data_IF_853302891190
#
_entry.id   IF_853302891190
#
_cell.length_a   1.000
_cell.length_b   1.000
_cell.length_c   1.000
_cell.angle_alpha   90.00
_cell.angle_beta   90.00
_cell.angle_gamma   90.00
#
_symmetry.space_group_name_H-M   'P 1'
#
loop_
_entity.id
_entity.type
_entity.pdbx_description
1 polymer ?
#
# COMPACT_ATOMS: atom_id res chain seq x y z
N UNK A 1 -18.96 -25.30 -2.99
CA UNK A 1 -18.28 -24.51 -4.04
C UNK A 1 -17.38 -23.30 -3.79
N UNK A 2 -16.19 -23.43 -4.77
CA UNK A 2 -15.04 -22.46 -4.08
C UNK A 2 -15.02 -21.37 -4.14
N UNK A 3 -15.30 -20.49 -2.95
CA UNK A 3 -15.60 -18.54 -2.78
C UNK A 3 -14.98 -17.89 -3.60
N UNK A 4 -15.63 -17.12 -4.92
CA UNK A 4 -14.86 -16.05 -5.68
C UNK A 4 -14.56 -14.75 -4.90
N UNK A 5 -13.11 -14.22 -4.60
CA UNK A 5 -13.01 -12.83 -4.10
C UNK A 5 -12.67 -12.18 -5.21
N UNK A 6 -13.47 -10.72 -5.37
CA UNK A 6 -12.91 -9.32 -6.08
C UNK A 6 -11.71 -8.16 -5.03
N UNK A 7 -10.55 -8.72 -5.50
CA UNK A 7 -9.80 -7.42 -4.78
C UNK A 7 -9.47 -6.35 -5.83
N UNK A 8 -9.82 -5.07 -5.23
CA UNK A 8 -9.84 -4.08 -6.06
C UNK A 8 -9.12 -2.92 -5.06
N UNK A 9 -7.80 -3.01 -5.84
CA UNK A 9 -7.41 -1.95 -5.20
C UNK A 9 -6.87 -0.55 -5.65
N UNK A 10 -6.66 0.77 -4.76
CA UNK A 10 -6.63 1.95 -4.93
C UNK A 10 -5.64 2.57 -6.49
N UNK A 11 -5.92 3.46 -7.39
CA UNK A 11 -4.98 3.46 -8.93
C UNK A 11 -3.84 4.14 -8.46
N UNK A 12 -3.75 5.06 -7.25
CA UNK A 12 -3.37 5.93 -6.82
C UNK A 12 -1.37 5.31 -6.19
N UNK A 13 -0.77 4.71 -7.15
CA UNK A 13 0.90 4.74 -6.74
C UNK A 13 0.67 2.88 -6.32
N UNK A 14 1.98 2.43 -6.71
CA UNK A 14 1.93 1.15 -6.82
C UNK A 14 2.06 0.25 -5.15
N UNK A 15 1.72 1.06 -4.38
CA UNK A 15 1.77 0.51 -2.94
C UNK A 15 0.65 0.01 -2.70
N UNK A 16 -0.35 0.23 -3.24
CA UNK A 16 -1.50 -0.32 -3.00
C UNK A 16 -2.12 -1.69 -3.23
N UNK A 17 -1.85 -1.59 -4.56
CA UNK A 17 -1.31 -2.98 -5.53
C UNK A 17 -1.04 -3.98 -4.75
N UNK A 18 0.60 -3.46 -3.83
CA UNK A 18 1.48 -4.60 -3.42
C UNK A 18 0.66 -5.03 -1.89
N UNK A 19 0.09 -3.96 -1.67
CA UNK A 19 -0.69 -4.63 -0.20
C UNK A 19 -1.94 -5.50 -0.40
N UNK A 20 -2.67 -5.64 -1.60
CA UNK A 20 -3.85 -6.32 -2.10
C UNK A 20 -3.37 -7.54 -2.42
N UNK A 21 -1.90 -7.13 -3.15
CA UNK A 21 -1.26 -8.67 -3.92
C UNK A 21 -0.73 -9.48 -2.16
N UNK A 22 -0.42 -8.84 -0.88
CA UNK A 22 0.05 -9.32 -0.12
C UNK A 22 -1.56 -10.46 0.48
N UNK A 23 -2.70 -9.87 0.47
CA UNK A 23 -3.95 -10.78 0.96
C UNK A 23 -4.20 -12.04 -0.07
N UNK A 24 -3.91 -11.22 -1.10
CA UNK A 24 -4.58 -12.33 -1.98
C UNK A 24 -3.94 -13.28 -2.41
N UNK A 25 -2.51 -13.59 -2.18
CA UNK A 25 -1.67 -14.48 -2.29
C UNK A 25 -1.69 -15.87 -0.60
N UNK A 26 -1.73 -15.13 0.38
CA UNK A 26 -2.52 -15.64 1.21
C UNK A 26 -4.06 -16.38 1.72
N UNK A 27 -4.79 -15.71 0.55
CA UNK A 27 -6.19 -16.36 0.16
C UNK A 27 -6.13 -17.59 -0.98
N UNK A 28 -4.65 -17.42 -1.89
CA UNK A 28 -4.78 -18.69 -2.55
C UNK A 28 -4.40 -19.89 -1.58
N UNK A 29 -3.57 -19.45 -0.86
CA UNK A 29 -2.89 -20.58 -0.16
C UNK A 29 -3.69 -21.09 1.04
N UNK A 30 -5.18 -20.63 0.87
CA UNK A 30 -6.28 -21.07 1.72
C UNK A 30 -7.62 -21.79 0.67
N UNK A 31 -6.74 -22.05 -0.54
CA UNK A 31 -8.04 -22.17 -1.69
C UNK A 31 -9.03 -21.63 -2.29
N UNK A 32 -8.98 -20.18 -1.38
CA UNK A 32 -9.70 -18.94 -2.48
C UNK A 32 -9.50 -18.49 -3.48
N UNK A 33 -10.67 -18.58 -4.21
CA UNK A 33 -10.39 -18.28 -5.68
C UNK A 33 -10.01 -16.53 -5.66
N UNK A 34 -9.49 -15.72 -6.33
CA UNK A 34 -9.38 -14.35 -6.59
C UNK A 34 -9.40 -13.48 -8.07
N UNK A 35 -9.55 -12.51 -8.53
CA UNK A 35 -9.17 -11.82 -9.44
C UNK A 35 -9.17 -10.01 -8.51
N UNK A 36 -7.91 -9.66 -9.12
CA UNK A 36 -7.26 -8.16 -8.93
C UNK A 36 -7.84 -7.11 -10.03
N UNK A 37 -8.49 -6.26 -9.44
CA UNK A 37 -8.57 -5.43 -10.60
C UNK A 37 -7.97 -3.51 -9.76
N UNK A 38 -8.00 -2.93 -10.58
CA UNK A 38 -7.38 -1.45 -9.94
C UNK A 38 -6.79 -0.40 -10.89
N UNK A 39 -5.88 -0.79 -11.88
CA UNK A 39 -5.68 -0.20 -12.52
C UNK A 39 -3.80 0.98 -12.07
N UNK A 40 -3.41 1.96 -12.40
CA UNK A 40 -2.49 2.98 -11.97
C UNK A 40 -1.04 2.09 -12.15
N UNK A 41 -0.29 2.91 -11.39
CA UNK A 41 1.08 2.01 -11.61
C UNK A 41 1.75 0.97 -11.03
N UNK A 42 0.46 0.58 -10.52
CA UNK A 42 0.40 -1.11 -9.75
C UNK A 42 -0.01 -1.92 -10.59
N UNK A 43 -0.32 -1.58 -12.14
CA UNK A 43 -0.73 -2.68 -12.86
C UNK A 43 0.45 -3.45 -13.02
N UNK A 44 1.23 -2.67 -13.64
CA UNK A 44 2.48 -2.99 -14.34
C UNK A 44 3.04 -4.51 -13.62
N UNK A 45 2.90 -4.81 -12.52
CA UNK A 45 3.77 -5.37 -11.34
C UNK A 45 2.90 -6.87 -11.31
N UNK A 46 1.40 -6.65 -11.40
CA UNK A 46 0.23 -7.77 -11.51
C UNK A 46 0.49 -8.29 -12.64
N UNK A 47 0.70 -7.71 -13.87
CA UNK A 47 0.95 -7.85 -15.11
C UNK A 47 2.09 -9.21 -15.74
N UNK A 48 3.74 -8.40 -14.80
CA UNK A 48 4.34 -9.75 -14.76
C UNK A 48 4.33 -10.89 -13.85
N UNK A 49 3.22 -10.84 -12.67
CA UNK A 49 3.18 -11.80 -12.06
C UNK A 49 1.58 -12.93 -13.04
N UNK A 50 1.54 -12.51 -14.36
CA UNK A 50 0.32 -13.29 -14.99
C UNK A 50 -1.12 -12.89 -14.01
N UNK A 51 -1.17 -12.11 -13.31
CA UNK A 51 -2.51 -11.77 -12.16
C UNK A 51 -3.24 -10.15 -13.40
N UNK A 52 -2.75 -10.20 -14.09
CA UNK A 52 -3.68 -9.00 -15.12
C UNK A 52 -4.98 -9.10 -15.36
N UNK A 53 -6.04 -8.51 -14.78
CA UNK A 53 -7.57 -8.70 -14.77
C UNK A 53 -7.99 -7.51 -15.51
N UNK A 54 -9.57 -7.01 -15.08
CA UNK A 54 -10.29 -6.09 -15.74
C UNK A 54 -9.28 -4.64 -15.44
N UNK A 55 -9.38 -3.83 -16.50
CA UNK A 55 -8.56 -2.25 -16.64
C UNK A 55 -10.00 -1.15 -16.21
N UNK A 56 -10.47 -0.88 -15.15
CA UNK A 56 -10.98 0.36 -15.29
C UNK A 56 -10.84 1.64 -16.17
N UNK A 57 -11.76 2.06 -16.58
CA UNK A 57 -11.35 3.64 -17.72
C UNK A 57 -10.58 4.11 -16.98
N UNK A 58 -11.12 4.32 -15.06
CA UNK A 58 -10.59 5.80 -14.84
C UNK A 58 -9.23 4.96 -13.83
N UNK A 59 -8.19 5.12 -14.41
CA UNK A 59 -6.66 4.47 -13.82
C UNK A 59 -5.73 5.33 -12.62
N UNK A 60 -5.80 6.89 -12.96
CA UNK A 60 -5.10 7.91 -12.84
C UNK A 60 -6.32 8.79 -12.33
N UNK A 61 -6.48 9.27 -11.52
CA UNK A 61 -7.54 10.45 -10.74
C UNK A 61 -6.62 11.77 -10.69
N UNK A 62 -5.32 11.56 -9.92
CA UNK A 62 -4.46 12.45 -9.36
C UNK A 62 -3.87 13.36 -10.48
N UNK A 63 -3.45 12.51 -11.63
CA UNK A 63 -2.40 13.23 -12.35
C UNK A 63 -3.59 14.02 -13.21
N UNK A 64 -4.82 13.32 -13.49
CA UNK A 64 -5.76 14.25 -14.24
C UNK A 64 -6.53 15.52 -13.88
N UNK A 65 -6.43 15.37 -12.60
CA UNK A 65 -6.69 17.16 -11.82
C UNK A 65 -6.02 17.85 -11.98
N UNK A 66 -4.46 17.11 -11.53
CA UNK A 66 -3.41 18.23 -11.82
C UNK A 66 -2.92 18.89 -13.08
N UNK A 67 -3.19 18.22 -14.12
CA UNK A 67 -2.73 18.70 -15.53
C UNK A 67 -4.01 19.35 -16.11
N UNK A 68 -5.04 19.24 -15.31
CA UNK A 68 -6.45 20.07 -15.88
C UNK A 68 -7.05 21.19 -14.99
N UNK A 69 -5.88 21.77 -14.55
CA UNK A 69 -6.75 23.23 -13.05
C UNK A 69 -8.07 23.74 -13.67
N UNK A 70 -8.14 24.12 -14.49
CA UNK A 70 -9.80 24.63 -15.29
C UNK A 70 -10.89 23.36 -15.68
N UNK A 71 -10.70 21.52 -15.46
CA UNK A 71 -11.06 21.16 -15.38
C UNK A 71 -11.54 20.47 -13.85
N UNK A 72 -10.62 20.74 -12.66
CA UNK A 72 -10.02 19.90 -12.03
C UNK A 72 -11.88 19.38 -11.13
N UNK A 73 -12.34 20.33 -10.48
CA UNK A 73 -13.85 20.08 -9.98
C UNK A 73 -14.58 19.23 -11.00
N UNK A 74 -14.50 19.39 -12.34
CA UNK A 74 -15.72 17.89 -13.29
C UNK A 74 -14.93 16.82 -13.08
N UNK A 75 -13.66 16.76 -12.81
CA UNK A 75 -12.98 15.17 -12.82
C UNK A 75 -13.16 14.87 -11.26
N UNK A 76 -12.92 15.56 -10.34
CA UNK A 76 -13.30 15.22 -9.59
C UNK A 76 -14.51 14.56 -8.67
N UNK A 77 -15.59 14.98 -9.63
CA UNK A 77 -16.74 14.28 -9.44
C UNK A 77 -17.21 12.96 -10.74
N UNK A 78 -16.36 13.80 -11.52
CA UNK A 78 -17.16 12.43 -12.67
C UNK A 78 -16.00 11.48 -13.04
N UNK A 79 -15.48 11.36 -12.76
CA UNK A 79 -14.14 10.13 -12.67
C UNK A 79 -14.48 8.93 -11.57
N UNK A 80 -14.88 9.83 -10.28
CA UNK A 80 -15.07 8.77 -8.83
C UNK A 80 -16.29 7.92 -9.47
N UNK A 81 -17.39 8.49 -10.14
CA UNK A 81 -18.48 8.06 -10.95
C UNK A 81 -18.28 6.83 -12.00
N UNK A 82 -17.79 6.95 -12.87
CA UNK A 82 -17.22 6.36 -14.19
C UNK A 82 -16.69 4.95 -13.76
N UNK A 83 -15.35 5.37 -12.35
CA UNK A 83 -14.72 3.98 -11.79
C UNK A 83 -15.85 2.83 -11.29
N UNK A 84 -16.64 3.82 -10.17
CA UNK A 84 -17.85 3.30 -9.43
C UNK A 84 -18.45 2.18 -10.52
N UNK A 85 -19.05 2.81 -11.56
CA UNK A 85 -19.45 2.23 -12.93
C UNK A 85 -19.05 0.81 -13.39
N UNK A 86 -17.97 1.12 -14.06
CA UNK A 86 -17.13 -0.03 -13.95
C UNK A 86 -16.83 -0.72 -13.51
N UNK A 87 -16.52 -0.60 -11.88
CA UNK A 87 -16.01 -1.64 -10.74
C UNK A 87 -17.55 -2.65 -10.40
N UNK A 88 -18.31 -1.94 -10.58
CA UNK A 88 -19.99 -2.28 -10.41
C UNK A 88 -20.32 -3.56 -11.90
N UNK A 89 -19.94 -3.14 -12.86
CA UNK A 89 -19.72 -4.22 -13.57
C UNK A 89 -19.24 -5.16 -13.70
N UNK A 90 -17.92 -4.83 -13.56
CA UNK A 90 -17.13 -5.84 -13.59
C UNK A 90 -16.82 -7.32 -11.99
N UNK A 91 -17.69 -6.75 -11.00
CA UNK A 91 -18.23 -7.42 -9.75
C UNK A 91 -19.37 -8.44 -10.27
N UNK A 92 -20.05 -7.91 -10.88
CA UNK A 92 -21.61 -8.36 -11.77
C UNK A 92 -21.19 -9.51 -12.52
N UNK A 93 -20.44 -9.03 -13.55
CA UNK A 93 -20.02 -9.83 -14.65
C UNK A 93 -19.15 -11.66 -13.94
N UNK A 94 -18.24 -11.10 -12.79
CA UNK A 94 -17.20 -11.98 -12.58
C UNK A 94 -17.97 -13.09 -11.15
N UNK A 95 -19.21 -12.84 -11.40
CA UNK A 95 -19.72 -13.49 -9.92
C UNK A 95 -19.44 -13.58 -8.24
N UNK A 96 -18.11 -12.23 -7.83
CA UNK A 96 -17.62 -12.24 -7.20
C UNK A 96 -18.84 -12.74 -5.36
N UNK A 97 -18.12 -13.39 -4.64
CA UNK A 97 -18.97 -13.74 -3.50
C UNK A 97 -18.86 -12.35 -2.34
N UNK A 98 -17.44 -12.20 -2.47
CA UNK A 98 -17.45 -11.08 -1.05
C UNK A 98 -16.25 -9.86 -2.38
N UNK A 99 -15.75 -9.21 -1.78
CA UNK A 99 -14.85 -7.74 -2.67
C UNK A 99 -13.88 -7.50 -1.22
N UNK A 100 -13.11 -7.11 -1.35
CA UNK A 100 -11.97 -6.82 -0.46
C UNK A 100 -11.32 -5.55 -1.03
N UNK A 101 -11.22 -4.39 -0.60
CA UNK A 101 -10.85 -3.32 -1.13
C UNK A 101 -9.93 -2.31 0.03
N UNK A 102 -9.01 -1.35 -0.49
CA UNK A 102 -8.60 -0.32 -0.46
C UNK A 102 -8.72 0.79 -0.98
N UNK A 103 -9.74 0.79 -1.90
CA UNK A 103 -10.56 2.01 -3.02
C UNK A 103 -11.77 2.13 -2.58
N UNK A 104 -11.72 3.46 -2.26
CA UNK A 104 -13.67 4.23 -2.07
C UNK A 104 -14.46 3.93 -3.16
N UNK A 105 -13.83 3.83 -4.23
CA UNK A 105 -14.74 3.51 -5.51
C UNK A 105 -15.54 1.92 -5.53
N UNK A 106 -14.30 1.53 -5.14
CA UNK A 106 -14.82 0.02 -4.78
C UNK A 106 -15.11 -0.56 -3.75
N UNK A 107 -15.69 -0.03 -2.82
CA UNK A 107 -15.77 -0.15 -1.87
C UNK A 107 -17.86 0.02 -1.91
N UNK A 108 -17.72 1.56 -2.50
CA UNK A 108 -19.09 2.44 -2.99
C UNK A 108 -19.67 0.72 -4.63
N UNK A 109 -18.89 0.76 -4.87
CA UNK A 109 -19.26 -0.10 -6.19
C UNK A 109 -20.12 -1.65 -5.42
N UNK A 110 -19.11 -2.27 -4.28
CA UNK A 110 -19.25 -3.10 -3.80
C UNK A 110 -20.96 -3.49 -2.85
N UNK A 111 -20.91 -2.27 -2.02
CA UNK A 111 -22.40 -1.69 -1.32
C UNK A 111 -23.50 -1.99 -2.59
N UNK A 112 -23.48 -0.79 -3.39
CA UNK A 112 -23.96 -0.75 -4.45
C UNK A 112 -24.82 -2.02 -5.38
N UNK A 113 -24.24 -3.27 -5.52
CA UNK A 113 -23.88 -4.41 -5.63
C UNK A 113 -24.53 -5.79 -4.62
N UNK A 114 -24.61 -5.19 -3.51
CA UNK A 114 -25.03 -6.20 -2.44
C UNK A 114 -23.98 -7.23 -1.89
N UNK A 115 -23.10 -6.79 -2.12
CA UNK A 115 -21.99 -7.75 -1.91
C UNK A 115 -21.28 -7.50 -0.70
N UNK A 116 -20.94 -8.74 -0.08
CA UNK A 116 -19.54 -8.68 1.13
C UNK A 116 -18.68 -7.88 0.90
N UNK A 117 -18.02 -6.68 1.95
CA UNK A 117 -17.06 -6.38 1.44
C UNK A 117 -16.50 -6.03 2.47
N UNK A 118 -14.68 -6.19 2.32
CA UNK A 118 -13.87 -5.78 3.55
C UNK A 118 -13.19 -4.66 3.33
N UNK A 119 -12.78 -3.51 3.86
CA UNK A 119 -12.10 -2.88 4.13
C UNK A 119 -10.82 -2.32 4.20
N UNK A 120 -9.53 -2.34 3.85
CA UNK A 120 -8.27 -2.20 4.51
C UNK A 120 -7.44 -0.69 3.88
N UNK A 121 -7.28 -0.62 5.25
CA UNK A 121 -6.56 1.23 5.06
C UNK A 121 -6.47 1.34 6.64
N UNK A 122 -5.18 1.85 6.27
CA UNK A 122 -3.82 2.52 7.61
C UNK A 122 -4.54 3.94 7.20
N UNK A 123 -5.37 4.77 7.18
CA UNK A 123 -5.68 6.14 7.22
C UNK A 123 -6.57 6.39 7.96
N UNK A 124 -6.34 7.22 9.43
CA UNK A 124 -7.51 7.74 9.80
C UNK A 124 -7.29 8.99 9.88
N UNK A 125 -7.97 10.02 10.53
CA UNK A 125 -8.16 11.30 10.62
C UNK A 125 -7.21 12.25 11.27
N UNK A 126 -6.59 11.17 12.20
CA UNK A 126 -5.30 11.40 13.13
C UNK A 126 -3.97 10.90 12.00
N UNK A 127 -3.89 10.48 11.05
CA UNK A 127 -2.80 10.78 10.05
C UNK A 127 -2.05 11.40 9.86
N UNK A 128 -3.02 11.98 9.05
CA UNK A 128 -2.99 13.17 7.74
C UNK A 128 -2.47 14.45 8.82
N UNK A 129 -1.49 15.56 8.64
CA UNK A 129 -1.23 16.71 9.08
C UNK A 129 -2.25 17.85 8.28
N UNK A 130 -2.50 17.67 6.65
CA UNK A 130 -3.19 18.82 6.88
C UNK A 130 -4.51 18.45 6.98
N UNK A 131 -5.04 19.59 7.68
CA UNK A 131 -6.58 19.39 8.28
C UNK A 131 -7.95 19.03 7.74
N UNK A 132 -7.57 19.50 6.39
CA UNK A 132 -9.04 19.49 5.56
C UNK A 132 -8.96 17.34 5.12
N UNK A 133 -7.43 16.67 4.61
CA UNK A 133 -7.31 15.71 4.44
C UNK A 133 -7.61 14.97 5.64
N UNK A 134 -7.84 15.28 6.80
CA UNK A 134 -7.75 14.54 8.08
C UNK A 134 -9.50 14.75 7.94
N UNK A 135 -10.23 15.73 8.10
CA UNK A 135 -11.73 15.74 8.21
C UNK A 135 -12.37 14.96 7.30
N UNK A 136 -11.60 15.40 5.95
CA UNK A 136 -12.46 14.35 4.50
C UNK A 136 -12.34 12.64 5.02
N UNK A 137 -10.90 12.08 5.33
CA UNK A 137 -10.85 10.98 6.08
C UNK A 137 -11.97 10.90 6.76
N UNK A 138 -11.98 11.24 8.17
CA UNK A 138 -12.98 11.05 9.05
C UNK A 138 -14.35 10.97 8.68
N UNK A 139 -14.82 11.50 7.64
CA UNK A 139 -16.03 11.37 7.05
C UNK A 139 -16.37 10.33 6.40
N UNK A 140 -15.31 9.49 5.56
CA UNK A 140 -15.68 8.77 4.79
C UNK A 140 -15.22 7.23 5.45
N UNK A 141 -14.36 7.36 6.77
CA UNK A 141 -13.75 6.18 7.99
C UNK A 141 -16.21 6.26 8.44
N UNK A 142 -16.44 7.53 8.56
CA UNK A 142 -17.44 7.18 9.55
C UNK A 142 -18.96 6.73 8.57
N UNK A 143 -19.16 7.00 7.57
CA UNK A 143 -19.57 6.40 6.30
C UNK A 143 -19.26 4.79 5.87
N UNK A 144 -17.88 4.33 5.90
CA UNK A 144 -17.73 3.12 5.16
C UNK A 144 -17.85 2.48 6.34
N UNK A 145 -17.09 2.23 7.48
CA UNK A 145 -17.33 1.69 8.59
C UNK A 145 -18.31 0.62 9.20
N UNK A 146 -19.03 1.57 9.81
CA UNK A 146 -20.50 0.59 9.51
C UNK A 146 -21.39 -0.06 8.60
N UNK A 147 -21.08 -0.61 7.66
CA UNK A 147 -21.38 -0.89 6.46
C UNK A 147 -20.63 -1.72 5.52
N UNK A 148 -19.20 -2.39 6.09
CA UNK A 148 -18.56 -3.47 5.89
C UNK A 148 -18.55 -4.55 6.80
N UNK A 149 -18.04 -6.11 6.15
CA UNK A 149 -18.08 -7.21 7.40
C UNK A 149 -16.99 -6.66 8.62
N UNK A 150 -16.02 -6.20 8.17
CA UNK A 150 -14.64 -5.81 8.52
C UNK A 150 -13.62 -4.79 8.05
N UNK A 151 -14.02 -3.98 8.91
CA UNK A 151 -12.30 -3.20 8.34
C UNK A 151 -10.91 -3.49 8.85
N UNK A 152 -10.10 -3.50 7.90
CA UNK A 152 -8.88 -3.99 8.64
C UNK A 152 -8.27 -3.21 8.71
N UNK A 153 -7.37 -2.58 9.95
CA UNK A 153 -6.56 -1.48 9.93
C UNK A 153 -5.06 -2.21 10.04
N UNK A 154 -4.14 -2.07 8.93
CA UNK A 154 -3.05 -2.95 9.29
C UNK A 154 -1.58 -1.61 9.27
N UNK A 155 -1.23 -1.72 10.46
CA UNK A 155 -0.37 -0.93 11.20
C UNK A 155 0.72 -1.14 12.05
N UNK A 156 2.57 -0.67 11.94
CA UNK A 156 3.13 -1.05 12.92
C UNK A 156 2.88 -0.43 14.06
N UNK A 157 2.25 0.60 14.23
CA UNK A 157 1.83 1.52 15.59
C UNK A 157 0.74 1.20 16.39
N UNK A 158 0.78 1.06 17.50
CA UNK A 158 -0.06 1.05 18.42
C UNK A 158 -1.17 1.88 18.91
N UNK A 159 -2.66 1.89 19.30
CA UNK A 159 -2.95 2.88 20.40
C UNK A 159 -4.39 3.85 19.22
N UNK A 160 -4.05 3.50 18.49
CA UNK A 160 -4.61 4.93 17.35
C UNK A 160 -5.78 4.66 16.06
N UNK A 161 -5.76 3.50 16.35
CA UNK A 161 -6.80 2.56 15.51
C UNK A 161 -8.30 3.20 15.90
N UNK A 162 -9.11 3.72 15.02
CA UNK A 162 -10.40 3.40 15.09
C UNK A 162 -11.51 2.72 15.91
N UNK A 163 -12.25 2.81 16.58
CA UNK A 163 -12.95 1.92 17.95
C UNK A 163 -13.39 0.64 17.03
N UNK A 164 -14.13 0.94 15.88
CA UNK A 164 -14.45 -0.36 15.03
C UNK A 164 -13.30 -1.00 14.17
N UNK A 165 -12.39 -0.75 13.96
CA UNK A 165 -11.65 -1.48 12.96
C UNK A 165 -10.68 -2.19 13.69
N UNK A 166 -10.48 -3.83 13.18
CA UNK A 166 -9.70 -4.40 13.37
C UNK A 166 -7.88 -4.22 13.20
N UNK A 167 -7.40 -3.80 14.03
CA UNK A 167 -5.61 -4.05 14.15
C UNK A 167 -5.15 -5.16 13.48
N UNK A 168 -4.18 -5.22 12.25
CA UNK A 168 -3.49 -5.69 12.13
C UNK A 168 -1.99 -6.06 11.72
N UNK A 169 -1.11 -7.03 11.84
CA UNK A 169 0.44 -6.70 11.50
C UNK A 169 0.20 -5.74 10.40
N UNK A 170 1.67 -5.14 9.85
CA UNK A 170 1.87 -4.58 8.39
C UNK A 170 1.97 -5.99 7.25
N UNK A 171 1.75 -5.58 6.05
CA UNK A 171 1.43 -6.05 4.84
C UNK A 171 2.44 -6.28 4.24
N UNK A 172 2.86 -7.16 3.88
CA UNK A 172 4.05 -7.47 2.98
C UNK A 172 3.54 -8.40 1.97
N UNK A 173 3.70 -8.43 0.41
CA UNK A 173 3.79 -9.73 -0.44
C UNK A 173 5.10 -10.67 -0.36
N UNK A 174 4.47 -11.79 -0.49
CA UNK A 174 5.51 -12.78 -0.90
C UNK A 174 6.68 -12.44 -2.01
N UNK A 175 7.90 -12.32 -1.64
CA UNK A 175 8.95 -12.38 -2.79
C UNK A 175 9.67 -13.95 -3.24
N UNK A 176 10.34 -13.84 -4.08
CA UNK A 176 11.04 -15.55 -4.24
C UNK A 176 12.50 -14.70 -3.13
N UNK A 177 13.31 -16.10 -2.92
CA UNK A 177 14.39 -15.60 -2.26
C UNK A 177 15.42 -15.41 -3.30
N UNK A 178 16.07 -14.38 -3.32
CA UNK A 178 16.93 -13.88 -4.08
C UNK A 178 18.45 -14.22 -3.59
N UNK A 179 19.60 -14.42 -4.06
CA UNK A 179 20.57 -14.25 -3.63
C UNK A 179 21.25 -12.60 -4.08
N UNK A 180 21.47 -11.76 -3.42
CA UNK A 180 21.64 -10.56 -3.34
C UNK A 180 22.86 -9.95 -2.64
N UNK A 181 23.86 -9.17 -3.57
CA UNK A 181 24.73 -8.24 -2.22
C UNK A 181 24.73 -7.54 -2.70
N UNK A 182 24.11 -6.77 -1.28
CA UNK A 182 24.50 -4.94 -1.34
C UNK A 182 23.38 -4.31 -0.33
N UNK A 183 23.92 -3.09 0.63
CA UNK A 183 23.60 -2.76 1.67
C UNK A 183 22.83 -1.73 2.02
N UNK A 184 22.09 -1.05 1.26
CA UNK A 184 21.27 0.14 0.98
C UNK A 184 20.19 -0.36 -0.14
N UNK A 185 18.87 -0.14 0.25
CA UNK A 185 18.07 0.23 -1.28
C UNK A 185 17.30 0.98 -0.82
N UNK A 186 17.39 2.22 -1.81
CA UNK A 186 16.80 3.29 -1.92
C UNK A 186 15.48 3.14 -2.78
N UNK A 187 14.57 3.69 -2.17
CA UNK A 187 13.28 3.47 -2.63
C UNK A 187 12.21 4.74 -2.86
N UNK A 188 12.75 5.78 -3.94
CA UNK A 188 11.90 6.87 -4.48
C UNK A 188 10.93 7.01 -4.55
N UNK A 189 9.62 8.01 -4.20
CA UNK A 189 8.09 8.15 -4.28
C UNK A 189 8.73 9.22 -5.64
N UNK A 190 7.47 9.34 -6.31
CA UNK A 190 7.27 10.10 -7.85
C UNK A 190 6.55 11.78 -7.19
N UNK A 191 6.78 11.77 -5.67
CA UNK A 191 6.73 13.13 -5.59
C UNK A 191 8.23 13.42 -4.86
N UNK A 192 9.08 13.35 -4.83
CA UNK A 192 10.62 13.04 -4.45
C UNK A 192 11.68 13.30 -5.51
N UNK A 193 12.22 14.20 -5.92
CA UNK A 193 13.48 14.26 -6.64
C UNK A 193 14.44 13.99 -5.28
N UNK A 194 14.97 12.42 -5.68
CA UNK A 194 15.89 12.63 -4.36
C UNK A 194 17.28 13.58 -5.19
N UNK A 195 18.34 13.87 -4.24
CA UNK A 195 19.07 14.77 -4.04
C UNK A 195 20.48 13.50 -4.33
N UNK A 196 21.25 13.45 -6.34
CA UNK A 196 21.83 12.92 -6.35
C UNK A 196 23.10 12.57 -5.45
N UNK A 197 23.43 13.95 -4.42
CA UNK A 197 24.53 14.02 -4.10
C UNK A 197 24.46 12.79 -2.91
N UNK A 198 23.15 13.13 -2.70
CA UNK A 198 22.94 12.27 -1.07
C UNK A 198 23.06 10.85 -1.85
N UNK A 199 22.92 10.11 -3.14
CA UNK A 199 23.31 8.81 -3.51
C UNK A 199 24.81 8.61 -3.32
N UNK A 200 25.39 9.39 -4.22
CA UNK A 200 27.05 9.78 -4.38
C UNK A 200 27.53 9.61 -3.52
N UNK A 201 26.67 9.86 -1.83
CA UNK A 201 27.82 10.13 -0.78
C UNK A 201 27.34 8.65 -0.31
N UNK A 202 26.30 8.09 -0.13
CA UNK A 202 25.90 6.68 0.41
C UNK A 202 27.14 5.88 -0.52
N UNK A 203 27.03 6.06 -2.03
CA UNK A 203 27.90 5.14 -2.73
C UNK A 203 29.34 5.43 -2.59
N UNK A 204 29.96 6.01 -1.49
CA UNK A 204 30.98 5.80 -1.13
C UNK A 204 31.32 5.30 -0.03
N UNK A 205 30.79 4.58 0.76
CA UNK A 205 30.49 3.87 2.14
C UNK A 205 30.43 2.37 1.73
N UNK A 206 28.86 2.07 1.00
CA UNK A 206 28.01 1.38 0.94
C UNK A 206 27.52 0.62 -0.61
N UNK A 207 27.32 -0.48 -0.94
CA UNK A 207 26.80 -0.79 -1.77
C UNK A 207 25.20 -0.47 -2.26
N UNK A 208 24.95 0.40 -2.94
CA UNK A 208 23.99 0.93 -3.16
C UNK A 208 22.97 0.31 -4.17
N UNK A 209 21.91 -0.02 -4.10
CA UNK A 209 20.70 0.09 -5.25
C UNK A 209 19.55 1.08 -5.08
N UNK A 210 18.76 1.37 -6.38
CA UNK A 210 18.29 2.39 -6.57
C UNK A 210 17.05 1.98 -7.14
N UNK A 211 16.22 1.87 -6.88
CA UNK A 211 14.59 1.53 -7.61
C UNK A 211 14.16 2.70 -8.54
N UNK A 212 13.99 2.36 -9.86
CA UNK A 212 13.74 3.32 -10.71
C UNK A 212 15.04 4.06 -11.84
N UNK A 213 16.41 3.79 -10.59
CA UNK A 213 17.86 4.23 -11.41
C UNK A 213 17.69 3.74 -12.82
N UNK A 214 18.59 4.36 -14.11
CA UNK A 214 19.11 3.66 -14.98
C UNK A 214 19.35 2.52 -14.68
N UNK A 215 19.99 2.05 -13.82
CA UNK A 215 20.51 0.40 -13.55
C UNK A 215 19.48 -0.39 -12.98
N UNK A 216 18.67 0.11 -12.72
CA UNK A 216 17.11 -1.04 -12.03
C UNK A 216 16.76 -1.40 -13.20
N UNK A 217 16.57 -2.77 -12.99
CA UNK A 217 15.67 -3.13 -13.76
C UNK A 217 14.14 -4.20 -12.88
N UNK A 218 13.60 -3.71 -13.80
CA UNK A 218 11.73 -3.68 -13.15
C UNK A 218 11.20 -4.83 -12.34
N UNK A 219 11.25 -4.62 -11.13
CA UNK A 219 11.05 -6.04 -10.80
C UNK A 219 9.27 -6.51 -10.29
N UNK A 220 9.18 -8.00 -10.02
CA UNK A 220 7.31 -8.14 -9.82
C UNK A 220 7.55 -7.73 -7.92
N UNK A 221 8.25 -8.16 -7.32
CA UNK A 221 7.87 -7.06 -5.75
C UNK A 221 9.70 -7.04 -5.37
N UNK A 222 9.55 -5.64 -4.63
CA UNK A 222 10.33 -5.08 -3.91
C UNK A 222 10.95 -6.12 -2.15
N UNK A 223 10.14 -6.96 -2.04
CA UNK A 223 9.98 -7.83 -0.75
C UNK A 223 11.67 -9.05 -1.04
N UNK A 224 11.95 -9.01 -1.87
CA UNK A 224 13.57 -9.62 -2.17
C UNK A 224 14.40 -9.19 -1.56
N UNK A 225 14.96 -7.63 -2.34
CA UNK A 225 15.32 -6.34 -2.00
C UNK A 225 15.16 -5.99 -0.68
N UNK A 226 14.22 -5.65 -0.20
CA UNK A 226 13.80 -5.58 1.08
C UNK A 226 14.43 -6.31 2.51
N UNK A 227 14.20 -7.36 2.01
CA UNK A 227 14.65 -8.65 2.94
C UNK A 227 16.38 -8.44 2.77
N UNK A 228 17.20 -8.78 2.26
CA UNK A 228 18.15 -8.42 1.87
C UNK A 228 18.88 -7.21 2.54
N UNK A 229 18.34 -6.00 2.43
CA UNK A 229 18.92 -5.35 2.52
C UNK A 229 19.29 -4.20 3.66
N UNK A 230 20.54 -4.01 4.53
CA UNK A 230 21.06 -3.97 6.15
C UNK A 230 19.13 -2.40 6.19
N UNK A 231 19.81 -1.27 5.09
CA UNK A 231 18.74 -0.63 5.26
C UNK A 231 18.03 0.35 4.41
N UNK A 232 16.68 0.26 4.55
CA UNK A 232 15.91 0.38 3.23
C UNK A 232 15.97 2.40 3.52
N UNK A 233 15.68 3.08 2.72
CA UNK A 233 15.43 4.59 2.60
C UNK A 233 14.51 4.76 1.62
N UNK A 234 13.49 5.12 2.85
CA UNK A 234 11.83 5.24 1.70
C UNK A 234 10.91 6.70 2.52
N UNK A 235 10.23 6.55 1.37
CA UNK A 235 9.23 7.71 2.16
C UNK A 235 7.76 7.23 2.40
N UNK A 236 7.43 6.26 1.55
CA UNK A 236 5.78 5.34 1.16
C UNK A 236 5.93 4.20 2.14
N UNK A 237 4.47 4.44 2.79
CA UNK A 237 4.44 3.28 4.21
C UNK A 237 4.14 2.26 3.54
N UNK A 238 4.16 1.69 2.47
CA UNK A 238 3.75 0.07 2.09
C UNK A 238 5.03 -0.32 1.95
N UNK A 239 6.42 0.57 1.62
CA UNK A 239 7.75 -0.17 1.86
C UNK A 239 7.75 -0.08 3.32
N UNK A 240 8.07 0.74 3.97
CA UNK A 240 8.00 0.54 5.88
C UNK A 240 7.09 -0.74 5.97
N UNK A 241 6.20 -0.74 5.50
CA UNK A 241 5.45 -2.33 6.22
C UNK A 241 6.21 -3.55 5.95
N UNK A 242 6.33 -3.63 4.37
CA UNK A 242 7.12 -4.54 4.05
C UNK A 242 8.86 -4.92 4.75
N UNK A 243 9.58 -3.79 5.26
CA UNK A 243 10.31 -3.98 6.21
C UNK A 243 10.44 -4.34 7.11
N UNK A 244 9.14 -3.73 7.78
CA UNK A 244 8.82 -4.48 9.29
C UNK A 244 8.70 -5.76 9.53
N UNK A 245 8.13 -5.77 8.35
CA UNK A 245 7.70 -7.74 8.18
C UNK A 245 8.82 -8.33 7.73
N UNK A 246 10.12 -7.78 7.09
CA UNK A 246 11.31 -8.26 7.23
C UNK A 246 12.34 -8.09 8.01
N UNK A 247 11.97 -7.06 9.03
CA UNK A 247 13.10 -7.03 9.96
C UNK A 247 14.04 -6.25 9.54
N UNK A 248 13.99 -5.29 8.67
CA UNK A 248 14.88 -4.60 7.62
C UNK A 248 14.89 -3.17 8.58
N UNK A 249 15.69 -2.42 8.85
CA UNK A 249 15.87 -1.57 8.99
C UNK A 249 15.42 0.16 8.11
N UNK A 250 15.32 1.15 8.88
CA UNK A 250 14.52 1.97 7.78
C UNK A 250 14.59 3.52 8.15
N UNK A 251 15.24 4.22 6.93
CA UNK A 251 15.51 5.74 6.93
C UNK A 251 13.95 6.39 6.37
N UNK A 252 13.72 6.77 7.23
CA UNK A 252 12.34 7.79 6.83
C UNK A 252 12.60 8.69 6.18
N UNK A 253 11.55 9.60 5.09
CA UNK A 253 12.36 10.82 3.61
C UNK A 253 10.91 11.20 3.66
N UNK A 254 9.98 11.48 4.43
CA UNK A 254 8.24 11.81 3.82
C UNK A 254 8.50 13.02 3.62
N UNK A 255 7.59 13.16 1.97
CA UNK A 255 7.38 14.10 1.46
C UNK A 255 5.60 14.54 1.75
N UNK A 256 4.95 13.77 1.53
CA UNK A 256 3.38 13.99 1.81
C UNK A 256 2.91 14.53 3.34
N UNK A 257 1.78 15.06 3.15
CA UNK A 257 0.86 15.35 4.28
C UNK A 257 0.83 13.64 5.28
N UNK A 258 0.55 13.32 4.79
CA UNK A 258 0.08 11.38 5.26
C UNK A 258 1.43 10.76 5.33
N UNK A 259 2.58 11.03 4.59
CA UNK A 259 3.89 10.28 5.30
C UNK A 259 4.48 10.81 6.10
N UNK A 260 4.65 12.64 6.16
CA UNK A 260 4.68 13.06 7.82
C UNK A 260 4.06 12.30 8.72
N UNK A 261 2.69 11.94 8.79
CA UNK A 261 1.87 11.77 9.98
C UNK A 261 2.33 10.43 10.17
N UNK A 262 2.60 9.91 9.57
CA UNK A 262 2.97 8.55 9.80
C UNK A 262 4.30 7.85 10.17
N UNK A 263 5.52 9.05 9.72
CA UNK A 263 6.82 9.18 10.02
C UNK A 263 6.72 9.37 11.28
N UNK A 264 6.15 10.42 11.73
CA UNK A 264 5.97 10.73 13.06
C UNK A 264 5.59 9.82 14.28
N UNK A 265 4.28 8.90 13.50
CA UNK A 265 4.06 7.88 14.71
C UNK A 265 5.27 6.65 14.61
N UNK A 266 6.22 6.70 13.68
CA UNK A 266 6.96 5.58 13.76
C UNK A 266 8.51 5.77 14.42
N UNK A 267 8.45 7.08 14.48
CA UNK A 267 10.25 7.65 14.85
C UNK A 267 10.17 7.37 15.49
N UNK A 268 9.97 6.83 17.01
CA UNK A 268 9.82 6.16 18.31
C UNK A 268 9.56 4.89 18.11
N UNK A 269 10.01 4.34 17.40
CA UNK A 269 9.49 2.58 17.01
C UNK A 269 11.23 2.10 17.06
N UNK A 270 11.20 0.77 17.07
CA UNK A 270 13.08 0.10 16.49
C UNK A 270 12.55 0.17 15.40
N UNK A 271 13.58 -0.12 14.63
CA UNK A 271 14.10 0.29 13.42
C UNK A 271 13.66 1.13 12.12
N UNK A 272 13.35 2.29 12.49
CA UNK A 272 12.60 3.60 12.40
C UNK A 272 13.55 4.77 12.50
N UNK A 273 14.12 5.53 11.81
CA UNK A 273 14.58 6.55 11.90
C UNK A 273 14.02 7.63 10.59
N UNK A 274 13.79 9.32 11.77
CA UNK A 274 13.38 9.47 10.66
C UNK A 274 15.10 10.71 10.22
N UNK A 275 14.75 10.85 8.71
CA UNK A 275 16.16 11.48 8.31
C UNK A 275 16.40 12.90 9.15
N UNK A 276 17.47 13.27 9.17
CA UNK A 276 17.83 14.17 10.20
C UNK A 276 18.59 15.39 9.47
N UNK A 277 19.46 15.23 8.21
CA UNK A 277 20.06 15.76 7.39
C UNK A 277 21.32 15.26 7.12
N UNK A 278 21.57 14.44 7.64
CA UNK A 278 22.89 13.99 7.95
C UNK A 278 22.50 11.95 7.35
N UNK A 279 22.63 11.86 6.16
CA UNK A 279 22.23 10.22 5.99
C UNK A 279 23.21 9.43 6.48
N UNK A 280 24.31 9.84 6.69
CA UNK A 280 25.73 8.53 6.91
C UNK A 280 25.18 8.59 8.49
N UNK A 281 24.81 9.71 9.23
CA UNK A 281 24.48 9.30 11.01
C UNK A 281 23.44 8.66 10.87
N UNK A 282 22.46 9.09 10.02
CA UNK A 282 20.82 8.18 9.86
C UNK A 282 21.02 6.73 9.59
N UNK A 283 22.45 6.16 8.92
CA UNK A 283 22.46 5.23 8.60
C UNK A 283 23.10 4.34 9.45
N UNK A 284 23.99 4.52 10.22
CA UNK A 284 24.94 4.26 11.55
C UNK A 284 23.90 3.80 12.91
N UNK A 285 23.09 4.94 12.36
CA UNK A 285 22.78 4.58 13.75
C UNK A 285 21.04 4.33 14.08
N UNK A 286 20.86 3.57 13.05
CA UNK A 286 19.31 2.98 12.97
C UNK A 286 19.51 1.79 13.19
N UNK A 287 18.89 1.26 14.08
CA UNK A 287 19.03 -0.21 14.61
C UNK A 287 17.95 -1.14 13.96
N UNK A 288 18.75 -2.22 13.90
CA UNK A 288 17.79 -3.18 13.22
C UNK A 288 16.48 -3.95 14.17
N UNK A 289 15.35 -4.10 13.57
CA UNK A 289 14.28 -4.53 14.44
C UNK A 289 14.35 -6.09 14.32
N UNK A 290 13.44 -6.58 15.11
CA UNK A 290 12.77 -7.51 15.20
C UNK A 290 11.62 -7.66 13.94
N UNK A 291 11.67 -8.99 13.11
CA UNK A 291 10.59 -8.94 12.40
C UNK A 291 9.02 -9.10 13.17
N UNK A 292 8.39 -8.35 12.41
CA UNK A 292 6.72 -8.70 12.49
C UNK A 292 5.98 -9.69 11.97
N UNK A 293 5.19 -9.88 12.38
CA UNK A 293 3.67 -10.81 11.86
C UNK A 293 3.32 -10.25 10.84
N UNK A 294 2.86 -10.88 9.69
CA UNK A 294 2.37 -10.52 8.22
C UNK A 294 0.88 -10.19 8.63
N UNK A 295 0.29 -9.06 8.91
CA UNK A 295 -0.80 -9.15 9.10
C UNK A 295 -2.09 -9.52 7.71
N UNK A 296 -1.42 -9.83 6.82
CA UNK A 296 -2.20 -10.21 5.58
C UNK A 296 -2.68 -12.01 5.60
N UNK A 297 -1.97 -12.56 6.36
CA UNK A 297 -2.16 -13.93 6.91
C UNK A 297 -3.48 -14.25 8.21
N UNK A 298 -3.45 -12.73 8.99
CA UNK A 298 -4.77 -12.76 9.88
C UNK A 298 -5.76 -12.30 8.71
N UNK A 299 -5.74 -10.88 7.99
CA UNK A 299 -6.81 -10.97 7.48
C UNK A 299 -7.61 -12.28 6.31
N UNK A 300 -6.48 -12.97 6.07
CA UNK A 300 -6.70 -13.97 4.95
C UNK A 300 -7.58 -15.25 6.12
N UNK A 301 -7.06 -15.12 7.29
CA UNK A 301 -7.88 -16.25 7.87
C UNK A 301 -9.29 -15.70 8.55
N UNK A 302 -9.68 -14.83 8.66
CA UNK A 302 -10.67 -13.79 9.42
C UNK A 302 -11.68 -13.65 7.82
N UNK A 303 -11.58 -13.87 6.54
CA UNK A 303 -12.09 -13.64 5.56
C UNK A 303 -12.49 -15.31 5.15
N UNK A 304 -11.52 -16.06 4.97
CA UNK A 304 -11.69 -17.55 4.50
C UNK A 304 -13.00 -17.97 6.00
N UNK A 305 -12.82 -17.74 7.03
CA UNK A 305 -13.72 -18.33 8.01
C UNK A 305 -15.37 -17.60 7.68
N UNK A 306 -15.55 -16.35 7.71
CA UNK A 306 -16.68 -15.74 7.71
C UNK A 306 -17.27 -16.06 6.02
N UNK A 307 -16.55 -16.52 5.15
CA UNK A 307 -16.87 -17.09 3.56
C UNK A 307 -17.62 -18.67 3.66
N UNK A 308 -17.36 -19.24 5.10
CA UNK A 308 -17.38 -21.16 4.84
C UNK A 308 -18.85 -20.71 5.46
#
# INVERSE_FOLDING_TARGET
MTSKIGIIYNCEGSGHAMRMLAIAQRLEEKNIQFEMTGGGPGEKFLEMRGLSSYKPRVTDMRTRIEQNILKAGLYTFTDPVKRIKDLRKWIRKEEHDAVITDDPSGLIAAYLEGKKFYTVSHVTHRVPEDRFESWATWIINRLVIPRNEEFFYPVIWEGLSPEEATCVGPLAPKGEDMDLEFDILVVPTEAAEMDERFIEELKQSYEVKVVGSDEWELQPSLQPFISEADVVICAGYSTMMEASVAGTSVVMMPQTSEQKGVAKLLKDYDGFKMYSGDIMEDVEEVERPEPRENGADQIAEMVSQDLR
#
